data_IF_371807680065
#
_entry.id   IF_371807680065
#
_cell.length_a   1.000
_cell.length_b   1.000
_cell.length_c   1.000
_cell.angle_alpha   90.00
_cell.angle_beta   90.00
_cell.angle_gamma   90.00
#
_symmetry.space_group_name_H-M   'P 1'
#
loop_
_entity.id
_entity.type
_entity.pdbx_description
1 polymer ?
#
# COMPACT_ATOMS: atom_id res chain seq x y z
N UNK A 1 -20.97 16.08 -17.04
CA UNK A 1 -21.54 14.90 -17.82
C UNK A 1 -23.09 14.45 -16.57
N UNK A 2 -23.73 14.03 -17.15
CA UNK A 2 -24.93 13.09 -16.76
C UNK A 2 -24.57 11.97 -16.40
N UNK A 3 -25.15 11.87 -15.04
CA UNK A 3 -25.25 9.92 -14.24
C UNK A 3 -26.35 9.20 -14.65
N UNK A 4 -26.07 8.23 -14.93
CA UNK A 4 -27.51 7.16 -15.18
C UNK A 4 -27.22 5.60 -14.30
N UNK A 5 -28.09 5.41 -13.40
CA UNK A 5 -28.27 4.49 -12.62
C UNK A 5 -28.12 2.91 -13.27
N UNK A 6 -26.97 2.96 -14.23
CA UNK A 6 -27.22 1.73 -14.92
C UNK A 6 -26.19 1.30 -15.21
N UNK A 7 -24.78 0.06 -15.12
CA UNK A 7 -23.78 -0.04 -15.60
C UNK A 7 -23.54 -0.02 -17.11
N UNK A 8 -24.58 -1.14 -17.47
CA UNK A 8 -24.15 -1.59 -18.67
C UNK A 8 -25.72 -2.23 -19.23
N UNK A 9 -26.99 -1.91 -18.69
CA UNK A 9 -28.11 -2.48 -19.41
C UNK A 9 -28.63 -1.58 -20.30
N UNK A 10 -30.09 -1.93 -20.56
CA UNK A 10 -30.55 -1.20 -21.72
C UNK A 10 -30.41 0.21 -21.65
N UNK A 11 -30.91 0.89 -20.50
CA UNK A 11 -30.52 2.54 -20.69
C UNK A 11 -29.48 2.71 -20.90
N UNK A 12 -28.02 2.28 -20.24
CA UNK A 12 -26.90 3.07 -20.59
C UNK A 12 -27.02 2.94 -21.44
N UNK A 13 -27.35 1.77 -22.25
CA UNK A 13 -26.80 1.70 -23.97
C UNK A 13 -27.43 2.43 -25.04
N UNK A 14 -29.09 2.66 -24.50
CA UNK A 14 -29.80 3.45 -25.36
C UNK A 14 -29.10 5.28 -24.99
N UNK A 15 -28.41 5.41 -24.03
CA UNK A 15 -28.07 6.64 -24.07
C UNK A 15 -26.49 6.64 -24.17
N UNK A 16 -25.59 5.87 -24.04
CA UNK A 16 -24.57 5.52 -25.15
C UNK A 16 -24.93 6.07 -26.60
N UNK A 17 -25.48 5.34 -27.40
CA UNK A 17 -25.92 5.85 -28.32
C UNK A 17 -26.33 6.85 -29.02
N UNK A 18 -27.06 7.92 -27.99
CA UNK A 18 -27.44 8.84 -28.36
C UNK A 18 -26.95 10.45 -28.20
N UNK A 19 -25.35 9.95 -27.96
CA UNK A 19 -23.95 10.46 -27.57
C UNK A 19 -23.70 11.71 -28.50
N UNK A 20 -23.54 12.66 -28.59
CA UNK A 20 -23.24 13.34 -29.51
C UNK A 20 -21.82 13.65 -29.34
N UNK A 21 -20.80 13.94 -30.14
CA UNK A 21 -18.97 14.53 -30.26
C UNK A 21 -19.11 15.49 -29.04
N UNK A 22 -18.12 15.63 -28.11
CA UNK A 22 -18.05 16.34 -26.95
C UNK A 22 -18.90 16.00 -25.84
N UNK A 23 -19.75 15.16 -25.83
CA UNK A 23 -20.54 14.30 -24.55
C UNK A 23 -20.44 13.46 -23.86
N UNK A 24 -20.47 13.72 -22.79
CA UNK A 24 -19.87 12.03 -21.76
C UNK A 24 -21.40 12.02 -21.21
N UNK A 25 -21.21 10.38 -20.43
CA UNK A 25 -22.10 10.37 -19.56
C UNK A 25 -21.32 9.19 -18.27
N UNK A 26 -21.63 9.46 -16.94
CA UNK A 26 -21.43 8.39 -16.05
C UNK A 26 -22.14 7.28 -15.84
N UNK A 27 -21.83 6.33 -15.75
CA UNK A 27 -22.40 5.06 -15.75
C UNK A 27 -22.90 4.22 -14.40
N UNK A 28 -23.67 3.75 -14.62
CA UNK A 28 -23.61 3.30 -12.48
C UNK A 28 -22.65 2.27 -12.57
N UNK A 29 -22.53 2.13 -10.90
CA UNK A 29 -21.36 1.47 -9.93
C UNK A 29 -21.07 0.29 -10.66
N UNK A 30 -20.29 -0.45 -11.52
CA UNK A 30 -20.23 -1.73 -11.91
C UNK A 30 -20.02 -2.98 -10.82
N UNK A 31 -19.56 -2.51 -10.11
CA UNK A 31 -20.11 -3.33 -8.39
C UNK A 31 -21.18 -3.99 -7.97
N UNK A 32 -22.25 -3.59 -9.00
CA UNK A 32 -23.39 -4.06 -8.95
C UNK A 32 -23.54 -5.87 -9.75
N UNK A 33 -22.98 -5.72 -10.79
CA UNK A 33 -22.55 -6.75 -11.72
C UNK A 33 -21.88 -7.77 -10.56
N UNK A 34 -22.64 -8.94 -10.66
CA UNK A 34 -21.95 -10.27 -10.25
C UNK A 34 -20.82 -10.68 -10.38
N UNK A 35 -20.46 -10.56 -12.05
CA UNK A 35 -18.88 -10.33 -12.36
C UNK A 35 -17.96 -9.67 -11.94
N UNK A 36 -18.48 -8.10 -11.81
CA UNK A 36 -17.25 -7.38 -11.38
C UNK A 36 -16.79 -7.55 -9.90
N UNK A 37 -17.51 -8.69 -8.66
CA UNK A 37 -17.19 -8.36 -7.40
C UNK A 37 -16.16 -9.14 -7.42
N UNK A 38 -15.44 -9.40 -6.34
CA UNK A 38 -14.04 -10.12 -5.58
C UNK A 38 -14.88 -11.91 -5.44
N UNK A 39 -15.49 -11.72 -4.72
CA UNK A 39 -16.62 -13.01 -4.42
C UNK A 39 -16.63 -13.84 -6.42
N UNK A 40 -16.54 -13.27 -6.84
CA UNK A 40 -16.93 -13.89 -8.51
C UNK A 40 -15.53 -13.99 -9.05
N UNK A 41 -14.81 -12.89 -8.72
CA UNK A 41 -13.17 -13.17 -9.09
C UNK A 41 -12.44 -14.72 -8.53
N UNK A 42 -12.47 -14.79 -7.27
CA UNK A 42 -12.20 -15.88 -6.37
C UNK A 42 -12.70 -16.82 -6.80
N UNK A 43 -14.21 -17.05 -7.27
CA UNK A 43 -14.69 -18.46 -6.70
C UNK A 43 -14.70 -19.12 -8.96
N UNK A 44 -14.86 -18.09 -9.35
CA UNK A 44 -14.90 -18.36 -10.84
C UNK A 44 -14.05 -18.52 -11.79
N UNK A 45 -12.48 -17.55 -11.37
CA UNK A 45 -11.31 -17.78 -11.83
C UNK A 45 -11.33 -17.47 -13.75
N UNK A 46 -12.13 -16.51 -14.31
CA UNK A 46 -12.00 -16.40 -15.85
C UNK A 46 -11.01 -16.03 -15.91
N UNK A 47 -10.28 -16.85 -16.90
CA UNK A 47 -9.04 -15.91 -17.62
C UNK A 47 -9.37 -14.98 -18.35
N UNK A 48 -8.65 -13.49 -18.71
CA UNK A 48 -8.94 -12.42 -19.28
C UNK A 48 -9.96 -12.61 -21.20
N UNK A 49 -9.04 -13.83 -21.64
CA UNK A 49 -10.24 -14.40 -23.08
C UNK A 49 -11.63 -14.74 -23.23
N UNK A 50 -11.75 -15.17 -21.92
CA UNK A 50 -13.35 -15.61 -21.19
C UNK A 50 -13.88 -15.13 -21.05
N UNK A 51 -13.77 -13.44 -20.22
CA UNK A 51 -13.93 -12.55 -20.03
C UNK A 51 -15.20 -11.81 -21.27
N UNK A 52 -14.48 -11.77 -22.62
CA UNK A 52 -15.46 -11.49 -23.28
C UNK A 52 -17.07 -11.75 -24.00
N UNK A 53 -17.28 -12.80 -22.65
CA UNK A 53 -18.80 -13.38 -23.12
C UNK A 53 -19.73 -12.77 -21.83
N UNK A 54 -19.05 -12.38 -20.96
CA UNK A 54 -19.09 -11.62 -19.84
C UNK A 54 -20.47 -10.22 -20.08
N UNK A 55 -21.81 -10.31 -19.67
CA UNK A 55 -22.75 -9.19 -19.61
C UNK A 55 -22.47 -7.72 -20.24
N UNK A 56 -20.92 -7.03 -19.32
CA UNK A 56 -20.12 -5.80 -19.37
C UNK A 56 -19.81 -5.81 -20.83
N UNK A 57 -19.09 -6.57 -20.99
CA UNK A 57 -17.91 -6.90 -22.00
C UNK A 57 -19.20 -6.52 -23.27
N UNK A 58 -19.98 -8.22 -23.54
CA UNK A 58 -21.31 -8.34 -24.31
C UNK A 58 -21.57 -6.56 -25.13
N UNK A 59 -22.26 -5.99 -23.53
CA UNK A 59 -23.07 -5.09 -23.58
C UNK A 59 -22.70 -3.84 -24.14
N UNK A 60 -21.18 -3.70 -23.49
CA UNK A 60 -20.09 -2.32 -23.82
C UNK A 60 -19.67 -2.16 -25.54
N UNK A 61 -18.65 -3.33 -25.45
CA UNK A 61 -18.42 -3.56 -26.42
C UNK A 61 -18.62 -3.20 -28.17
N UNK A 62 -19.71 -3.55 -28.20
CA UNK A 62 -20.04 -2.75 -30.05
C UNK A 62 -20.69 -1.38 -29.66
N UNK A 63 -20.64 -0.43 -28.85
CA UNK A 63 -20.94 0.89 -28.46
C UNK A 63 -19.37 1.61 -28.46
N UNK A 64 -17.90 0.87 -28.96
CA UNK A 64 -16.92 1.62 -28.05
C UNK A 64 -15.86 1.49 -29.25
N UNK A 65 -15.03 2.37 -29.51
CA UNK A 65 -14.12 2.73 -30.54
C UNK A 65 -12.77 2.06 -30.09
N UNK A 66 -12.47 2.63 -28.62
CA UNK A 66 -11.02 2.77 -27.66
C UNK A 66 -11.69 2.73 -26.18
N UNK A 67 -10.27 1.73 -25.94
CA UNK A 67 -10.61 1.23 -24.45
C UNK A 67 -9.24 2.32 -23.43
N UNK A 68 -9.93 2.85 -22.93
CA UNK A 68 -9.13 3.87 -21.72
C UNK A 68 -9.32 3.34 -19.84
N UNK A 69 -8.10 2.65 -20.00
CA UNK A 69 -8.28 2.25 -18.28
C UNK A 69 -7.51 3.51 -17.23
N UNK A 70 -7.66 4.24 -16.56
CA UNK A 70 -7.65 4.96 -15.72
C UNK A 70 -7.25 4.34 -14.10
N UNK A 71 -7.77 3.54 -13.87
CA UNK A 71 -8.28 2.95 -12.44
C UNK A 71 -7.14 2.44 -11.80
N UNK A 72 -5.82 3.17 -11.43
CA UNK A 72 -4.82 2.39 -10.42
C UNK A 72 -5.38 1.41 -9.57
N UNK A 73 -6.44 2.13 -8.95
CA UNK A 73 -7.18 1.71 -7.39
C UNK A 73 -7.51 0.52 -7.20
N UNK A 74 -8.27 -0.10 -8.62
CA UNK A 74 -8.64 -1.44 -9.32
C UNK A 74 -7.67 -2.24 -9.67
N UNK A 75 -6.24 -1.79 -10.27
CA UNK A 75 -5.27 -2.93 -10.78
C UNK A 75 -4.81 -3.83 -10.91
N UNK A 76 -4.96 -4.25 -9.53
CA UNK A 76 -4.87 -5.69 -8.66
C UNK A 76 -5.95 -6.19 -8.91
N UNK A 77 -7.15 -6.03 -9.36
CA UNK A 77 -8.00 -7.13 -9.47
C UNK A 77 -8.30 -7.12 -10.85
N UNK A 78 -8.50 -8.84 -11.37
CA UNK A 78 -8.98 -9.80 -12.22
C UNK A 78 -10.57 -9.87 -12.65
N UNK A 79 -11.22 -8.63 -12.93
CA UNK A 79 -12.60 -8.45 -13.17
C UNK A 79 -12.09 -7.89 -14.93
N UNK A 80 -13.71 -7.85 -15.47
CA UNK A 80 -13.84 -7.95 -16.66
C UNK A 80 -13.23 -6.53 -17.17
N UNK A 81 -14.20 -5.54 -16.31
CA UNK A 81 -13.87 -4.30 -16.74
C UNK A 81 -12.34 -4.08 -17.30
N UNK A 82 -11.54 -4.43 -16.25
CA UNK A 82 -10.13 -4.30 -15.93
C UNK A 82 -9.47 -4.63 -17.25
N UNK A 83 -9.94 -5.97 -17.07
CA UNK A 83 -8.63 -6.93 -18.06
C UNK A 83 -9.37 -7.51 -19.21
N UNK A 84 -10.31 -7.66 -19.80
CA UNK A 84 -11.28 -7.85 -20.94
C UNK A 84 -10.89 -7.04 -22.33
N UNK A 85 -11.18 -5.90 -22.50
CA UNK A 85 -11.31 -4.99 -22.91
C UNK A 85 -9.75 -4.29 -24.20
N UNK A 86 -8.70 -4.65 -23.47
CA UNK A 86 -7.24 -4.53 -23.97
C UNK A 86 -7.12 -5.58 -25.10
N UNK A 87 -7.39 -6.78 -25.58
CA UNK A 87 -7.66 -7.48 -26.68
C UNK A 87 -9.10 -7.04 -27.43
N UNK A 88 -9.65 -6.61 -27.42
CA UNK A 88 -10.79 -6.21 -27.97
C UNK A 88 -10.93 -5.10 -28.47
N UNK A 89 -9.87 -3.79 -28.17
CA UNK A 89 -10.45 -2.78 -28.58
C UNK A 89 -8.70 -2.06 -28.72
N UNK A 90 -8.26 -1.07 -29.45
CA UNK A 90 -7.48 0.06 -29.28
C UNK A 90 -7.48 0.34 -27.97
N UNK A 91 -6.26 0.32 -27.13
CA UNK A 91 -6.06 0.60 -25.70
C UNK A 91 -5.09 1.42 -25.66
N UNK A 92 -5.19 2.20 -24.42
CA UNK A 92 -4.40 3.45 -23.87
C UNK A 92 -4.48 3.38 -21.95
N UNK A 93 -3.55 3.26 -21.49
CA UNK A 93 -3.48 3.71 -20.21
C UNK A 93 -3.51 5.35 -20.15
N UNK A 94 -4.59 5.73 -18.88
CA UNK A 94 -4.99 7.02 -18.53
C UNK A 94 -3.81 7.61 -17.83
N UNK A 95 -3.84 9.24 -17.82
CA UNK A 95 -2.55 10.09 -16.96
C UNK A 95 -2.73 9.36 -15.57
N UNK A 96 -3.47 9.16 -14.72
CA UNK A 96 -3.51 8.77 -13.77
C UNK A 96 -2.45 7.03 -13.29
N UNK A 97 -3.30 6.36 -14.15
CA UNK A 97 -2.29 5.56 -14.49
C UNK A 97 -0.98 5.34 -14.43
N UNK A 98 -0.49 6.49 -15.38
CA UNK A 98 0.94 6.60 -16.04
C UNK A 98 1.55 7.04 -14.57
N UNK A 99 1.11 8.14 -13.90
CA UNK A 99 1.55 8.35 -12.89
C UNK A 99 1.93 7.64 -11.99
N UNK A 100 1.28 6.66 -11.39
CA UNK A 100 1.01 5.70 -10.36
C UNK A 100 1.95 4.55 -10.82
N UNK A 101 2.41 4.59 -11.96
CA UNK A 101 3.20 3.26 -12.49
C UNK A 101 4.20 3.76 -12.10
N UNK A 102 4.70 5.17 -12.68
CA UNK A 102 6.06 5.68 -12.61
C UNK A 102 6.34 6.30 -11.79
N UNK A 103 5.95 6.64 -10.63
CA UNK A 103 6.11 6.81 -9.10
C UNK A 103 6.75 5.35 -8.15
N UNK A 104 5.89 4.32 -8.99
CA UNK A 104 6.29 3.07 -8.15
C UNK A 104 7.52 2.50 -8.84
N UNK A 105 7.62 2.88 -10.52
CA UNK A 105 8.87 2.47 -11.21
C UNK A 105 10.28 3.00 -10.34
N UNK A 106 9.93 4.14 -10.14
CA UNK A 106 10.99 4.84 -9.27
C UNK A 106 11.49 4.50 -7.94
N UNK A 107 10.58 3.90 -7.49
CA UNK A 107 11.33 2.88 -5.97
C UNK A 107 11.77 1.40 -6.55
N UNK A 108 10.97 0.89 -7.55
CA UNK A 108 11.76 -0.57 -7.56
C UNK A 108 12.56 -0.79 -8.75
N UNK A 109 12.70 -0.11 -9.65
CA UNK A 109 13.68 -0.28 -10.91
C UNK A 109 14.48 1.06 -10.56
N UNK A 110 14.40 2.11 -10.49
CA UNK A 110 15.52 3.23 -10.28
C UNK A 110 15.85 4.08 -8.91
N UNK A 111 15.89 3.22 -7.81
CA UNK A 111 15.86 4.31 -6.71
C UNK A 111 17.22 4.69 -6.36
N UNK A 112 17.42 5.81 -6.38
CA UNK A 112 18.21 6.73 -5.99
C UNK A 112 18.94 6.38 -4.66
N UNK A 113 20.26 5.97 -4.46
CA UNK A 113 20.76 5.42 -2.76
C UNK A 113 20.99 6.79 -2.07
N UNK A 114 21.17 6.71 -0.60
CA UNK A 114 20.23 5.69 -0.12
C UNK A 114 18.66 6.32 -0.35
N UNK A 115 18.54 4.42 -0.11
CA UNK A 115 16.91 4.23 -0.49
C UNK A 115 16.19 3.62 0.74
N UNK A 116 15.25 4.08 1.58
CA UNK A 116 14.57 4.23 3.01
C UNK A 116 13.64 3.55 2.73
N UNK A 117 13.23 2.22 3.02
CA UNK A 117 11.59 1.88 3.56
C UNK A 117 11.00 1.90 4.86
N UNK A 118 10.13 2.78 5.56
CA UNK A 118 9.59 2.83 6.62
C UNK A 118 8.37 2.30 6.74
N UNK A 119 8.33 0.84 7.53
CA UNK A 119 7.17 0.37 7.26
C UNK A 119 6.72 -0.27 8.64
N UNK A 120 5.33 0.18 8.57
CA UNK A 120 4.88 1.01 10.00
C UNK A 120 3.18 0.04 9.86
N UNK A 121 2.46 0.42 11.54
CA UNK A 121 1.03 0.48 11.26
C UNK A 121 0.54 -1.31 11.38
N UNK A 122 -0.70 -2.12 11.78
CA UNK A 122 -1.13 -2.99 11.73
C UNK A 122 -1.47 -4.06 10.29
N UNK A 123 -1.05 -3.51 9.13
CA UNK A 123 -1.34 -4.44 7.99
C UNK A 123 0.07 -5.07 7.88
N UNK A 124 0.69 -6.28 9.02
CA UNK A 124 1.79 -6.92 9.22
C UNK A 124 2.31 -7.83 7.46
N UNK A 125 1.01 -8.16 6.96
CA UNK A 125 1.04 -9.17 6.16
C UNK A 125 1.91 -8.14 4.66
N UNK A 126 0.99 -6.94 4.91
CA UNK A 126 1.50 -6.18 3.71
C UNK A 126 3.05 -5.76 3.80
N UNK A 127 3.23 -5.45 4.82
CA UNK A 127 4.63 -5.03 5.12
C UNK A 127 5.88 -6.12 5.14
N UNK A 128 5.52 -7.26 5.51
CA UNK A 128 6.15 -8.58 5.34
C UNK A 128 6.25 -8.64 3.58
N UNK A 129 5.60 -8.82 2.87
CA UNK A 129 5.19 -8.82 1.47
C UNK A 129 6.27 -8.03 0.74
N UNK A 130 6.48 -6.55 1.21
CA UNK A 130 6.75 -5.52 0.27
C UNK A 130 8.30 -5.88 0.63
N UNK A 131 8.79 -6.36 2.19
CA UNK A 131 9.76 -6.27 2.70
C UNK A 131 10.88 -7.60 2.12
N UNK A 132 10.07 -8.72 1.68
CA UNK A 132 10.63 -9.61 1.24
C UNK A 132 11.43 -9.23 -0.59
N UNK A 133 10.23 -8.87 -1.16
CA UNK A 133 10.92 -8.28 -2.55
C UNK A 133 11.30 -7.41 -2.40
N UNK A 134 11.59 -5.99 -1.82
CA UNK A 134 12.46 -5.11 -2.04
C UNK A 134 14.44 -5.08 -1.04
N UNK A 135 13.99 -6.70 -0.46
CA UNK A 135 15.54 -7.11 0.02
C UNK A 135 16.48 -8.01 -0.58
N UNK A 136 15.14 -9.08 -1.59
CA UNK A 136 15.89 -10.05 -2.21
C UNK A 136 16.13 -9.13 -3.64
N UNK A 137 15.80 -8.35 -4.51
CA UNK A 137 15.75 -7.41 -5.25
C UNK A 137 16.98 -6.45 -5.04
N UNK A 138 17.42 -6.27 -3.98
CA UNK A 138 18.32 -5.64 -3.39
C UNK A 138 18.29 -4.00 -3.35
N UNK A 139 17.01 -3.67 -3.85
CA UNK A 139 16.08 -2.59 -3.86
C UNK A 139 16.26 -1.49 -2.47
N UNK A 140 16.23 -2.04 -1.59
CA UNK A 140 16.56 -1.61 -0.02
C UNK A 140 17.42 -1.31 0.51
N UNK A 141 18.16 -0.30 0.61
CA UNK A 141 19.12 0.12 1.81
C UNK A 141 19.35 -0.32 2.63
N UNK A 142 18.01 0.89 3.22
CA UNK A 142 17.75 0.37 4.84
C UNK A 142 16.12 -0.08 5.20
N UNK A 143 15.34 -0.46 5.93
CA UNK A 143 14.20 -0.14 5.89
C UNK A 143 14.29 -0.61 7.44
N UNK A 144 13.56 0.66 7.68
CA UNK A 144 13.12 0.98 9.35
C UNK A 144 11.59 0.61 9.66
N UNK A 145 11.85 -0.32 10.83
CA UNK A 145 10.33 -1.00 11.36
C UNK A 145 9.59 -0.36 12.41
N UNK A 146 8.33 -0.11 12.49
CA UNK A 146 7.70 0.81 13.34
C UNK A 146 6.21 -0.16 13.94
N UNK A 147 5.44 0.18 15.14
CA UNK A 147 4.42 -0.24 15.13
C UNK A 147 4.46 -2.23 15.41
N UNK A 148 3.77 -2.33 15.33
CA UNK A 148 3.41 -4.20 15.07
C UNK A 148 4.70 -4.91 14.50
N UNK A 149 4.90 -4.32 13.22
CA UNK A 149 5.87 -4.86 12.17
C UNK A 149 7.26 -4.91 12.88
N UNK A 150 7.57 -3.66 13.70
CA UNK A 150 8.70 -3.40 14.32
C UNK A 150 8.95 -4.42 16.01
N UNK A 151 7.96 -4.15 16.89
CA UNK A 151 7.70 -5.77 17.66
C UNK A 151 7.61 -7.04 17.12
N UNK A 152 7.54 -7.47 16.00
CA UNK A 152 7.63 -8.84 15.70
C UNK A 152 9.24 -8.58 15.11
N UNK A 153 9.89 -7.74 14.86
CA UNK A 153 11.30 -7.54 14.55
C UNK A 153 12.08 -8.24 16.49
N UNK A 154 11.45 -7.35 17.09
CA UNK A 154 12.00 -7.35 18.27
C UNK A 154 11.62 -8.88 19.10
N UNK A 155 10.57 -9.45 18.64
CA UNK A 155 10.31 -11.00 19.04
C UNK A 155 11.48 -11.67 18.32
N UNK A 156 11.58 -11.75 16.96
CA UNK A 156 12.47 -12.09 16.38
C UNK A 156 14.32 -12.40 16.64
N UNK A 157 14.26 -11.14 17.17
CA UNK A 157 16.02 -10.76 17.92
C UNK A 157 16.03 -11.16 18.99
N UNK A 158 15.13 -12.24 19.91
CA UNK A 158 15.08 -12.96 21.05
C UNK A 158 14.27 -11.90 22.34
N UNK A 159 14.18 -10.59 21.91
CA UNK A 159 13.25 -9.94 22.85
C UNK A 159 12.42 -10.58 23.40
N UNK A 160 11.86 -10.45 24.67
CA UNK A 160 10.44 -10.74 25.37
C UNK A 160 9.98 -9.51 25.57
N UNK A 161 8.43 -9.11 24.77
CA UNK A 161 7.75 -7.77 25.10
C UNK A 161 7.14 -7.79 26.65
N UNK A 162 6.81 -9.05 27.46
CA UNK A 162 5.64 -8.85 27.98
C UNK A 162 4.52 -9.76 28.20
N UNK A 163 3.59 -10.44 28.81
CA UNK A 163 2.72 -10.98 28.41
C UNK A 163 1.24 -10.21 27.88
N UNK A 164 1.50 -8.85 28.36
CA UNK A 164 0.20 -8.12 28.19
C UNK A 164 0.73 -7.97 26.25
N UNK A 165 1.75 -7.68 26.17
CA UNK A 165 2.05 -7.43 24.45
C UNK A 165 2.00 -8.77 23.92
N UNK A 166 2.48 -9.92 24.17
CA UNK A 166 2.33 -10.88 23.27
C UNK A 166 1.09 -11.86 23.24
N UNK A 167 0.44 -11.37 24.13
CA UNK A 167 -1.07 -12.32 24.10
C UNK A 167 -1.87 -11.17 23.31
N UNK A 168 -1.51 -9.88 22.64
CA UNK A 168 -2.37 -9.23 21.75
C UNK A 168 -1.83 -9.56 20.50
N UNK A 169 -0.69 -9.95 20.18
CA UNK A 169 0.28 -10.35 18.73
C UNK A 169 -0.28 -11.93 18.69
N UNK A 170 -0.53 -12.54 19.65
CA UNK A 170 -0.63 -13.96 19.31
C UNK A 170 -1.79 -14.00 19.29
N UNK A 171 -3.35 -13.12 19.97
CA UNK A 171 -4.68 -13.30 19.61
C UNK A 171 -5.10 -12.49 18.51
N UNK A 172 -4.37 -11.87 17.69
CA UNK A 172 -4.59 -11.87 16.52
C UNK A 172 -3.96 -12.98 15.22
N UNK A 173 -3.02 -13.70 15.69
CA UNK A 173 -2.04 -14.46 14.50
C UNK A 173 -1.26 -14.11 14.00
N UNK A 174 -0.81 -12.97 14.73
CA UNK A 174 0.71 -12.17 14.00
C UNK A 174 2.03 -12.62 14.49
N UNK A 175 1.42 -13.56 15.39
CA UNK A 175 3.17 -14.43 16.00
C UNK A 175 3.71 -15.31 14.53
N UNK A 176 2.77 -15.94 13.89
CA UNK A 176 3.01 -16.37 12.42
C UNK A 176 4.52 -15.64 11.80
N UNK A 177 4.67 -14.28 11.77
CA UNK A 177 5.72 -13.38 11.04
C UNK A 177 6.87 -13.44 11.60
N UNK A 178 6.94 -14.28 13.24
CA UNK A 178 8.00 -14.31 13.52
C UNK A 178 9.23 -14.96 13.10
N UNK A 179 8.56 -16.15 12.72
CA UNK A 179 9.95 -16.92 12.00
C UNK A 179 10.45 -16.13 10.42
N UNK A 180 9.58 -15.27 9.36
CA UNK A 180 10.19 -15.19 8.94
C UNK A 180 10.62 -13.70 8.97
N UNK A 181 10.43 -12.80 9.86
CA UNK A 181 11.55 -12.08 10.82
C UNK A 181 12.97 -12.39 10.98
N UNK A 182 12.55 -13.69 11.50
CA UNK A 182 14.15 -14.69 12.06
C UNK A 182 14.75 -14.55 10.80
N UNK A 183 14.15 -15.22 9.93
CA UNK A 183 14.90 -15.24 8.42
C UNK A 183 15.75 -14.09 7.75
N UNK A 184 14.90 -13.00 7.99
CA UNK A 184 15.06 -11.75 7.25
C UNK A 184 16.41 -11.34 7.95
N UNK A 185 16.43 -11.36 9.19
CA UNK A 185 17.54 -10.69 10.28
C UNK A 185 18.61 -11.19 10.25
N UNK A 186 18.22 -12.80 10.05
CA UNK A 186 19.34 -13.69 9.76
C UNK A 186 20.02 -13.21 8.30
N UNK A 187 19.60 -13.25 7.03
CA UNK A 187 19.83 -13.03 5.98
C UNK A 187 20.18 -11.76 5.57
N UNK A 188 19.67 -10.53 5.69
CA UNK A 188 19.90 -8.93 5.88
C UNK A 188 20.33 -8.41 7.34
N UNK A 189 21.04 -8.71 7.93
CA UNK A 189 21.65 -8.53 9.19
C UNK A 189 22.17 -7.15 9.58
N UNK A 190 22.00 -5.86 8.50
CA UNK A 190 22.33 -4.52 8.47
C UNK A 190 21.29 -3.24 7.54
N UNK A 191 20.73 -4.38 7.07
CA UNK A 191 19.27 -3.05 6.45
C UNK A 191 18.25 -3.64 6.87
N UNK A 192 17.66 -4.04 8.22
CA UNK A 192 16.85 -3.65 8.81
C UNK A 192 16.92 -3.32 10.31
N UNK A 193 16.25 -1.76 10.17
CA UNK A 193 16.27 -1.33 11.79
C UNK A 193 14.98 -1.88 12.65
N UNK A 194 15.24 -1.97 13.51
CA UNK A 194 13.84 -1.97 14.44
C UNK A 194 14.03 -1.40 15.51
N UNK A 195 12.95 -0.94 16.84
CA UNK A 195 13.01 0.02 17.79
C UNK A 195 13.81 -0.81 18.55
N UNK A 196 14.79 0.65 19.42
CA UNK A 196 15.85 0.58 20.46
C UNK A 196 14.80 0.51 21.84
N UNK A 197 13.82 1.12 21.59
CA UNK A 197 12.75 1.86 22.55
C UNK A 197 11.54 1.68 22.16
N UNK A 198 10.66 1.43 23.15
CA UNK A 198 9.28 1.03 22.73
C UNK A 198 8.65 2.58 23.68
N UNK A 199 7.33 2.96 23.36
CA UNK A 199 6.53 3.38 24.27
C UNK A 199 5.46 3.41 24.54
N UNK A 200 4.98 3.02 26.11
CA UNK A 200 3.47 2.95 26.67
C UNK A 200 3.20 3.95 27.50
N UNK A 201 2.08 3.78 28.02
CA UNK A 201 1.36 4.89 29.03
C UNK A 201 1.34 5.08 30.44
N UNK A 202 2.23 5.39 31.13
CA UNK A 202 1.79 5.54 33.23
C UNK A 202 1.21 6.57 33.04
N UNK A 203 0.01 6.53 34.03
CA UNK A 203 -0.52 7.52 34.33
C UNK A 203 -1.00 8.72 33.71
N UNK A 204 -1.47 8.60 32.48
CA UNK A 204 -1.82 9.19 31.33
C UNK A 204 -0.54 9.59 30.89
N UNK A 205 0.45 9.60 30.90
CA UNK A 205 1.82 10.20 30.23
C UNK A 205 2.46 9.06 29.44
N UNK A 206 2.93 9.40 28.28
CA UNK A 206 4.07 8.78 27.79
C UNK A 206 5.36 8.24 28.08
N UNK A 207 5.73 7.24 28.62
CA UNK A 207 7.25 6.84 29.00
C UNK A 207 7.61 5.88 27.83
N UNK A 208 9.02 6.10 27.81
CA UNK A 208 9.84 4.75 26.54
C UNK A 208 10.68 4.28 27.71
N UNK A 209 10.62 3.24 27.19
CA UNK A 209 11.51 1.98 27.70
C UNK A 209 12.21 1.46 26.60
N UNK A 210 14.05 1.54 26.99
CA UNK A 210 14.91 0.48 26.33
C UNK A 210 14.94 -0.55 25.87
N UNK A 211 14.70 -1.41 25.04
CA UNK A 211 14.60 -2.62 25.15
C UNK A 211 15.38 -3.86 25.64
N UNK A 212 16.68 -3.03 26.02
CA UNK A 212 17.40 -4.10 27.11
C UNK A 212 16.58 -4.31 28.42
N UNK A 213 15.69 -3.16 29.01
CA UNK A 213 14.95 -3.35 30.35
C UNK A 213 13.69 -4.36 30.09
N UNK A 214 13.24 -4.32 28.81
CA UNK A 214 12.23 -5.75 28.77
C UNK A 214 12.85 -6.78 29.29
N UNK A 215 11.35 -7.80 29.17
CA UNK A 215 10.17 -7.77 29.23
C UNK A 215 9.43 -6.61 30.53
N UNK A 216 7.89 -5.97 30.08
CA UNK A 216 7.16 -5.23 30.84
C UNK A 216 6.01 -5.37 30.16
N UNK A 217 5.56 -5.37 31.29
CA UNK A 217 3.94 -5.87 31.68
C UNK A 217 2.65 -4.53 31.02
N UNK A 218 3.18 -3.85 29.84
CA UNK A 218 2.73 -2.70 29.41
C UNK A 218 2.32 -2.96 28.15
N UNK A 219 1.06 -2.25 27.95
CA UNK A 219 0.37 -2.15 26.00
C UNK A 219 1.63 -0.83 25.34
N UNK A 220 2.67 -1.55 24.76
CA UNK A 220 3.51 -0.67 23.53
C UNK A 220 2.42 -0.51 22.69
N UNK A 221 2.80 1.18 22.21
CA UNK A 221 1.64 1.25 21.62
C UNK A 221 2.39 2.66 20.55
N UNK A 222 3.46 3.10 20.61
CA UNK A 222 4.76 3.83 20.05
C UNK A 222 6.28 3.47 19.83
N UNK A 223 6.98 3.60 19.16
CA UNK A 223 8.41 3.64 19.13
C UNK A 223 8.60 4.54 20.24
N UNK A 224 9.77 4.66 20.78
CA UNK A 224 10.55 5.27 22.37
C UNK A 224 11.18 6.50 21.02
N UNK A 225 11.52 7.22 22.41
CA UNK A 225 12.27 8.44 21.78
C UNK A 225 13.80 8.28 21.18
N UNK A 226 14.17 7.67 21.21
CA UNK A 226 15.52 7.00 20.91
C UNK A 226 15.62 6.54 19.30
N UNK A 227 14.75 5.76 19.18
CA UNK A 227 14.20 5.43 18.20
C UNK A 227 14.17 6.45 17.26
N UNK A 228 13.35 7.45 17.74
CA UNK A 228 12.76 8.72 16.84
C UNK A 228 13.96 9.11 16.40
N UNK A 229 14.41 9.11 17.10
CA UNK A 229 15.98 10.44 17.17
C UNK A 229 16.93 9.63 16.04
N UNK A 230 17.19 8.03 16.02
CA UNK A 230 17.28 7.41 14.93
C UNK A 230 16.88 7.37 13.93
N UNK A 231 15.62 7.22 13.55
CA UNK A 231 15.20 7.36 12.64
C UNK A 231 14.98 8.47 11.28
N UNK A 232 14.81 9.69 12.64
CA UNK A 232 14.97 11.20 11.59
C UNK A 232 16.47 11.37 10.70
N UNK A 233 17.11 10.58 11.90
CA UNK A 233 18.60 10.64 11.46
C UNK A 233 18.94 9.85 9.76
N UNK A 234 17.89 8.81 9.99
CA UNK A 234 18.45 7.88 8.67
C UNK A 234 17.40 8.65 7.49
N UNK A 235 16.74 9.11 7.88
CA UNK A 235 15.32 9.30 6.70
C UNK A 235 15.78 10.88 6.23
N UNK A 236 16.94 11.68 7.25
CA UNK A 236 17.21 12.98 6.93
C UNK A 236 18.37 12.78 5.79
N UNK A 237 19.05 11.58 5.85
CA UNK A 237 19.77 11.20 4.58
C UNK A 237 19.69 10.44 3.51
N UNK A 238 18.29 10.32 3.28
CA UNK A 238 18.00 8.78 2.43
C UNK A 238 17.75 10.15 0.99
N UNK A 239 17.98 9.43 0.02
CA UNK A 239 17.22 9.97 -1.66
C UNK A 239 15.90 9.45 -2.03
N UNK A 240 15.70 8.22 -1.39
CA UNK A 240 14.52 8.03 -1.92
C UNK A 240 13.66 7.06 -0.49
N UNK A 241 12.41 7.59 -0.10
CA UNK A 241 11.94 7.35 0.84
C UNK A 241 10.56 6.35 0.36
N UNK A 242 10.28 5.26 1.21
CA UNK A 242 9.24 4.73 0.67
C UNK A 242 8.48 4.86 2.30
N UNK A 243 6.97 4.95 2.38
CA UNK A 243 6.48 4.55 3.54
C UNK A 243 5.01 4.10 3.58
N UNK A 244 4.68 2.82 4.09
CA UNK A 244 3.77 2.26 4.44
C UNK A 244 3.16 2.10 5.76
N UNK A 245 2.01 2.72 6.28
CA UNK A 245 1.73 2.81 8.09
C UNK A 245 2.74 3.75 8.43
N UNK A 246 1.76 3.68 10.25
CA UNK A 246 2.42 5.05 11.24
C UNK A 246 3.23 4.06 11.72
N UNK A 247 4.37 4.91 12.80
CA UNK A 247 5.23 3.93 13.41
C UNK A 247 4.52 3.64 15.06
N UNK A 248 3.24 4.57 15.54
CA UNK A 248 3.00 3.80 16.70
C UNK A 248 1.11 4.31 16.47
N UNK A 249 0.18 3.96 17.76
CA UNK A 249 -1.52 4.33 17.55
C UNK A 249 -1.33 5.95 17.48
N UNK A 250 -1.24 6.52 16.42
CA UNK A 250 -1.56 8.13 16.74
C UNK A 250 -2.92 8.56 16.65
N UNK A 251 -3.65 7.61 16.47
CA UNK A 251 -5.25 8.26 16.89
C UNK A 251 -4.99 8.27 18.51
N UNK A 252 -4.83 8.00 19.03
CA UNK A 252 -4.56 8.42 20.54
C UNK A 252 -3.30 9.74 20.80
N UNK A 253 -3.63 10.78 21.11
CA UNK A 253 -2.42 11.94 21.47
C UNK A 253 -1.30 11.32 22.53
N UNK A 254 -1.42 10.54 23.38
CA UNK A 254 -0.14 9.68 23.60
C UNK A 254 0.62 9.53 23.30
N UNK A 255 0.31 8.80 22.04
CA UNK A 255 1.26 7.64 21.38
C UNK A 255 1.77 8.40 20.01
N UNK A 256 1.08 9.80 19.55
CA UNK A 256 1.39 10.46 17.92
C UNK A 256 2.58 10.62 18.12
N UNK A 257 3.64 10.79 18.96
CA UNK A 257 4.97 11.35 18.87
C UNK A 257 5.97 10.71 17.58
N UNK A 258 5.82 9.26 17.66
CA UNK A 258 6.83 8.60 17.01
C UNK A 258 5.99 8.89 15.22
N UNK A 259 4.79 8.35 15.30
CA UNK A 259 4.33 9.37 14.00
C UNK A 259 4.19 10.47 13.58
N UNK A 260 4.17 11.24 14.26
CA UNK A 260 4.43 12.76 14.11
C UNK A 260 5.73 12.99 13.73
N UNK A 261 6.36 12.91 14.70
CA UNK A 261 8.17 13.12 13.96
C UNK A 261 8.99 12.57 12.92
N UNK A 262 8.21 10.88 12.78
CA UNK A 262 8.88 10.56 11.58
C UNK A 262 7.85 11.57 10.35
N UNK A 263 6.77 11.58 10.04
CA UNK A 263 6.35 12.70 9.23
C UNK A 263 6.69 13.70 8.63
N UNK A 264 7.30 14.60 9.77
CA UNK A 264 8.00 15.97 10.03
C UNK A 264 9.66 15.58 9.04
N UNK A 265 9.95 14.60 9.71
CA UNK A 265 11.41 14.36 8.82
C UNK A 265 11.41 14.18 7.61
N UNK A 266 10.22 13.19 6.93
CA UNK A 266 9.93 12.81 5.90
C UNK A 266 9.62 14.34 5.04
N UNK A 267 9.05 15.68 5.32
CA UNK A 267 9.13 16.42 4.71
C UNK A 267 9.62 17.08 4.59
N UNK A 268 10.61 17.00 6.01
CA UNK A 268 11.67 17.85 5.38
C UNK A 268 13.36 17.16 4.73
N UNK A 269 12.91 15.93 4.52
CA UNK A 269 13.90 15.36 3.47
C UNK A 269 13.70 15.78 2.16
N UNK A 270 15.55 15.98 1.42
CA UNK A 270 15.38 16.48 0.24
C UNK A 270 15.35 15.21 -1.05
N UNK A 271 14.83 14.02 -0.15
CA UNK A 271 15.05 12.97 -0.93
C UNK A 271 13.54 12.86 -1.30
N UNK A 272 13.34 11.79 -2.78
CA UNK A 272 12.11 11.74 -3.34
C UNK A 272 11.27 10.58 -2.24
N UNK A 273 10.08 11.28 -1.89
CA UNK A 273 9.26 10.36 -1.17
C UNK A 273 8.05 9.91 -2.07
N UNK A 274 7.86 8.84 -1.37
CA UNK A 274 6.31 8.20 -2.04
C UNK A 274 5.28 7.58 -0.83
N UNK A 275 4.28 8.09 -0.76
CA UNK A 275 3.58 7.36 0.13
C UNK A 275 2.26 6.58 0.01
N UNK A 276 1.41 5.88 0.61
CA UNK A 276 0.35 5.12 0.08
C UNK A 276 -0.37 4.27 1.33
N UNK A 277 -1.37 4.51 0.67
CA UNK A 277 -2.22 3.45 1.80
C UNK A 277 -3.51 4.29 2.90
N UNK A 278 -4.40 4.35 2.67
CA UNK A 278 -5.42 5.02 3.34
C UNK A 278 -5.13 5.76 5.23
N UNK A 279 -4.48 4.43 5.76
CA UNK A 279 -4.14 4.86 7.05
C UNK A 279 -2.57 5.93 6.76
N UNK A 280 -1.60 5.58 6.31
CA UNK A 280 -0.55 6.10 5.67
C UNK A 280 -0.65 7.67 5.51
N UNK A 281 -1.80 7.82 4.48
CA UNK A 281 -2.16 8.93 3.95
C UNK A 281 -2.96 9.86 5.16
N UNK A 282 -3.69 8.78 5.57
CA UNK A 282 -4.50 10.06 6.94
C UNK A 282 -3.64 10.46 7.69
N UNK A 283 -2.89 9.50 8.40
CA UNK A 283 -1.74 9.95 9.31
C UNK A 283 -0.58 10.92 8.91
N UNK A 284 -0.16 11.72 7.82
CA UNK A 284 0.26 12.20 7.12
C UNK A 284 -0.08 13.43 7.22
N UNK A 285 -1.71 13.30 6.78
CA UNK A 285 -2.11 14.93 6.45
C UNK A 285 -2.59 15.72 8.13
N UNK A 286 -2.56 14.34 8.87
CA UNK A 286 -2.56 15.47 10.09
C UNK A 286 -1.27 15.94 11.09
N UNK A 287 0.17 16.00 10.20
CA UNK A 287 1.31 16.46 10.50
C UNK A 287 1.82 17.22 9.83
N UNK A 288 1.44 17.24 8.26
CA UNK A 288 2.62 17.46 7.18
C UNK A 288 0.94 18.06 6.43
N UNK A 289 1.81 19.18 5.64
CA UNK A 289 0.86 18.68 4.18
C UNK A 289 1.50 18.16 3.22
N UNK A 290 0.77 17.78 2.38
CA UNK A 290 1.09 16.47 1.33
C UNK A 290 1.67 16.85 0.07
N UNK A 291 1.57 18.15 -0.25
CA UNK A 291 2.40 19.09 -1.24
C UNK A 291 3.97 18.83 -0.84
N UNK A 292 4.36 18.31 0.54
CA UNK A 292 6.09 18.26 0.52
C UNK A 292 6.37 16.45 0.19
N UNK A 293 5.53 16.08 -0.15
CA UNK A 293 5.47 14.07 -0.65
C UNK A 293 5.58 14.41 -2.00
N UNK A 294 6.56 13.96 -2.44
CA UNK A 294 7.10 13.77 -3.88
C UNK A 294 6.14 12.89 -4.39
N UNK A 295 5.54 11.63 -4.28
CA UNK A 295 3.89 11.22 -4.79
C UNK A 295 3.17 10.70 -3.66
N UNK A 296 1.67 10.78 -4.02
CA UNK A 296 0.92 9.78 -2.76
C UNK A 296 -0.32 9.26 -3.93
N UNK A 297 0.12 8.16 -3.58
CA UNK A 297 -0.58 6.82 -4.50
C UNK A 297 -2.09 7.12 -4.03
N UNK A 298 -2.61 6.91 -5.06
CA UNK A 298 -4.53 6.59 -4.84
C UNK A 298 -4.37 5.60 -4.30
N UNK A 299 -4.01 4.30 -4.26
CA UNK A 299 -4.38 3.02 -3.94
C UNK A 299 -3.59 1.86 -3.08
N UNK A 300 -3.81 1.89 -2.59
CA UNK A 300 -3.25 1.01 -0.97
C UNK A 300 -2.71 -0.45 -1.47
N UNK A 301 -4.06 -1.23 -1.83
CA UNK A 301 -3.91 -2.42 -2.69
C UNK A 301 -3.12 -2.51 -3.96
N UNK A 302 -3.12 -1.89 -4.54
CA UNK A 302 -2.78 -2.38 -6.19
C UNK A 302 -1.22 -1.92 -5.74
N UNK A 303 -0.58 -0.80 -5.24
CA UNK A 303 0.45 -0.62 -4.73
C UNK A 303 1.49 -1.45 -3.93
N UNK A 304 0.86 -1.84 -2.71
CA UNK A 304 1.17 -3.22 -2.30
C UNK A 304 1.46 -4.05 -2.59
N UNK A 305 0.29 -4.71 -3.82
CA UNK A 305 0.91 -5.91 -4.73
C UNK A 305 1.98 -5.44 -5.68
N UNK A 306 2.09 -4.22 -6.26
CA UNK A 306 3.25 -4.10 -7.11
C UNK A 306 4.61 -4.11 -6.33
N UNK A 307 4.43 -3.49 -5.25
CA UNK A 307 5.80 -3.54 -4.68
C UNK A 307 6.04 -4.90 -3.85
N UNK A 308 5.11 -5.88 -3.93
CA UNK A 308 5.16 -7.07 -3.29
C UNK A 308 5.69 -8.11 -4.46
N UNK A 309 5.77 -7.44 -5.53
CA UNK A 309 6.71 -8.01 -6.76
C UNK A 309 5.66 -8.95 -7.72
N UNK A 310 4.38 -8.82 -6.98
CA UNK A 310 3.18 -9.56 -7.75
C UNK A 310 2.74 -8.46 -9.00
N UNK A 311 2.35 -9.10 -10.07
CA UNK A 311 2.23 -8.34 -11.06
C UNK A 311 0.61 -8.34 -11.26
N UNK A 312 0.21 -6.98 -11.52
CA UNK A 312 -1.28 -5.99 -11.44
C UNK A 312 -1.99 -6.65 -12.88
N UNK A 313 -2.79 -7.41 -12.24
CA UNK A 313 -3.66 -7.89 -13.69
C UNK A 313 -3.92 -7.26 -14.81
N UNK A 314 -4.26 -5.88 -14.49
CA UNK A 314 -4.24 -5.01 -15.40
C UNK A 314 -3.53 -4.38 -15.97
N UNK A 315 -1.73 -4.40 -15.50
CA UNK A 315 -0.43 -4.25 -16.17
C UNK A 315 -0.50 -5.13 -17.17
N UNK A 316 -0.87 -6.34 -16.68
CA UNK A 316 -0.23 -7.47 -17.72
C UNK A 316 -1.31 -7.48 -18.54
N UNK A 317 -2.36 -7.40 -18.66
CA UNK A 317 -3.27 -7.08 -19.76
C UNK A 317 -3.26 -5.59 -20.51
N UNK A 318 -2.64 -4.87 -20.18
CA UNK A 318 -2.33 -3.82 -21.30
C UNK A 318 -1.09 -4.18 -21.72
N UNK A 319 0.06 -4.57 -21.04
CA UNK A 319 1.41 -4.91 -22.16
C UNK A 319 0.52 -6.57 -23.13
N UNK A 320 -0.52 -6.81 -22.87
CA UNK A 320 -0.78 -7.55 -23.99
C UNK A 320 -1.88 -7.34 -24.81
N UNK A 321 -2.27 -6.07 -24.70
CA UNK A 321 -3.03 -5.30 -25.62
C UNK A 321 -2.62 -5.10 -27.05
N UNK A 322 -3.87 -5.35 -27.89
CA UNK A 322 -3.66 -5.19 -29.14
C UNK A 322 -3.24 -3.33 -29.56
N UNK A 323 -2.28 -3.75 -30.22
CA UNK A 323 -1.79 -2.89 -31.12
C UNK A 323 -2.39 -1.76 -32.48
#
# INVERSE_FOLDING_TARGET
>A
VPYIDDPCGPAAQQRIKALRSGEGILLGNLRYLTEEISTFENAVKLEPKDMKDTYLVRSLLPLCDFYVNDAFAAAHRNAPSMVAFQQLLPTAAGLLMQKEVEALDNIMEHPESPCVFVLGGAKISDAFGMMKQVLQSGRADLILTGGITGEIMLLASGYRLGSVKENFICDRGLDVFVKDAEEYLKQYPYKIKFPVDLAYEQNGERKSVPVKDLPKEEMFMDIGDETICLYEEEIANAKTIFVNGPAGVYENPVFEEGTKRIWKAIAASEGYSVIGGGDTVSAAQRYIDLSDIGYVCTAGGAMVRYLSGNELPLIKAMRSAKE
#
